data_IF_399136381471
#
_entry.id   IF_399136381471
#
_cell.length_a   1.000
_cell.length_b   1.000
_cell.length_c   1.000
_cell.angle_alpha   90.00
_cell.angle_beta   90.00
_cell.angle_gamma   90.00
#
_symmetry.space_group_name_H-M   'P 1'
#
loop_
_entity.id
_entity.type
_entity.pdbx_description
1 polymer ?
#
# COMPACT_ATOMS: atom_id res chain seq x y z
N UNK A 1 19.34 -28.24 1.30
CA UNK A 1 18.39 -27.93 1.59
C UNK A 1 17.85 -28.22 3.17
N UNK A 2 17.48 -29.53 3.97
CA UNK A 2 17.09 -29.77 5.24
C UNK A 2 18.40 -29.02 5.97
N UNK A 3 19.52 -29.23 5.82
CA UNK A 3 20.87 -28.35 7.21
C UNK A 3 20.13 -27.04 6.93
N UNK A 4 19.95 -26.34 5.98
CA UNK A 4 19.41 -25.12 5.40
C UNK A 4 18.52 -24.92 6.50
N UNK A 5 17.56 -25.67 6.72
CA UNK A 5 16.19 -25.56 7.70
C UNK A 5 16.47 -25.07 8.79
N UNK A 6 17.46 -26.32 8.86
CA UNK A 6 18.07 -26.59 10.59
C UNK A 6 18.55 -25.90 11.18
N UNK A 7 19.18 -24.77 10.54
CA UNK A 7 20.03 -23.60 10.83
C UNK A 7 18.87 -22.84 10.89
N UNK A 8 18.32 -22.08 10.17
CA UNK A 8 17.79 -21.10 9.80
C UNK A 8 16.57 -20.48 10.36
N UNK A 9 15.65 -22.09 10.00
CA UNK A 9 14.28 -22.20 10.62
C UNK A 9 13.90 -23.50 11.39
N UNK A 10 14.64 -23.70 12.88
CA UNK A 10 14.75 -24.79 13.43
C UNK A 10 13.20 -24.21 13.96
N UNK A 11 12.33 -23.92 14.71
CA UNK A 11 11.12 -23.89 14.90
C UNK A 11 9.71 -24.25 13.64
N UNK A 12 10.64 -23.47 12.73
CA UNK A 12 9.42 -24.32 11.13
C UNK A 12 9.20 -25.90 10.81
N UNK A 13 10.81 -26.30 10.95
CA UNK A 13 10.92 -27.60 10.91
C UNK A 13 9.75 -28.68 10.93
N UNK A 14 9.70 -28.78 12.28
CA UNK A 14 8.68 -29.59 13.08
C UNK A 14 7.67 -29.59 12.22
N UNK A 15 6.80 -28.80 11.69
CA UNK A 15 5.54 -28.24 11.43
C UNK A 15 5.61 -28.77 9.89
N UNK A 16 6.74 -28.85 9.29
CA UNK A 16 6.74 -29.04 7.34
C UNK A 16 6.89 -30.84 7.25
N UNK A 17 6.24 -31.74 7.63
CA UNK A 17 6.73 -33.14 7.61
C UNK A 17 7.40 -33.85 6.17
N UNK A 18 6.87 -33.06 5.09
CA UNK A 18 6.64 -33.33 3.76
C UNK A 18 7.24 -32.08 3.41
N UNK A 19 8.44 -31.37 3.76
CA UNK A 19 9.52 -30.46 3.32
C UNK A 19 9.89 -30.77 2.09
N UNK A 20 10.76 -31.92 2.48
CA UNK A 20 11.64 -32.09 0.95
C UNK A 20 10.93 -32.98 -0.50
N UNK A 21 9.20 -33.46 -0.30
CA UNK A 21 8.95 -33.29 -1.19
C UNK A 21 8.00 -32.50 -2.15
N UNK A 22 7.81 -31.60 -0.88
CA UNK A 22 6.99 -30.43 -1.63
C UNK A 22 8.32 -29.72 -1.84
N UNK A 23 9.90 -29.11 -1.69
CA UNK A 23 10.28 -28.13 -2.46
C UNK A 23 10.84 -29.40 -3.68
N UNK A 24 10.93 -30.36 -3.79
CA UNK A 24 10.84 -30.73 -5.34
C UNK A 24 9.96 -30.80 -5.93
N UNK A 25 8.93 -31.02 -5.75
CA UNK A 25 7.73 -31.01 -6.49
C UNK A 25 7.04 -30.05 -6.61
N UNK A 26 7.25 -28.99 -5.99
CA UNK A 26 6.52 -27.78 -6.29
C UNK A 26 7.61 -26.78 -7.11
N UNK A 27 7.22 -26.42 -8.14
CA UNK A 27 8.37 -25.16 -9.26
C UNK A 27 8.43 -24.04 -8.39
N UNK A 28 9.63 -23.99 -8.52
CA UNK A 28 10.20 -21.91 -7.95
C UNK A 28 9.22 -21.00 -9.02
N UNK A 29 8.05 -20.12 -8.43
CA UNK A 29 7.29 -19.39 -8.81
C UNK A 29 8.54 -18.20 -8.78
N UNK A 30 8.60 -17.30 -10.20
CA UNK A 30 9.43 -16.17 -10.72
C UNK A 30 8.29 -15.00 -10.20
N UNK A 31 8.88 -14.16 -9.48
CA UNK A 31 8.12 -12.77 -9.24
C UNK A 31 8.39 -11.71 -9.86
N UNK A 32 7.37 -10.55 -10.44
CA UNK A 32 7.98 -9.80 -11.22
C UNK A 32 6.85 -8.28 -10.97
N UNK A 33 7.58 -7.25 -11.30
CA UNK A 33 6.75 -5.72 -10.89
C UNK A 33 6.57 -5.58 -12.71
N UNK A 34 5.18 -5.50 -12.91
CA UNK A 34 5.12 -4.45 -14.72
C UNK A 34 4.56 -3.68 -14.22
N UNK A 35 4.72 -2.55 -15.04
CA UNK A 35 4.46 -1.31 -15.22
C UNK A 35 4.04 -0.82 -16.83
N UNK A 36 3.01 -0.52 -17.23
CA UNK A 36 2.82 0.01 -18.74
C UNK A 36 1.90 1.32 -18.42
N UNK A 37 1.85 1.95 -19.56
CA UNK A 37 0.93 3.13 -19.77
C UNK A 37 0.82 3.33 -21.70
N UNK A 38 0.04 2.85 -22.24
CA UNK A 38 -1.03 3.12 -21.80
C UNK A 38 -2.18 2.10 -20.88
N UNK A 39 -3.25 2.33 -20.68
CA UNK A 39 -3.64 0.63 -20.25
C UNK A 39 -5.18 1.04 -21.03
N UNK A 40 -5.70 1.30 -22.00
CA UNK A 40 -6.01 1.64 -22.89
C UNK A 40 -5.75 1.59 -24.60
N UNK A 41 -6.42 1.45 -25.34
CA UNK A 41 -6.17 1.67 -26.89
C UNK A 41 -7.71 1.51 -27.97
N UNK A 42 -7.27 3.11 -27.74
CA UNK A 42 -8.49 3.21 -28.85
C UNK A 42 -9.56 3.68 -28.64
N UNK A 43 -10.18 3.30 -27.72
CA UNK A 43 -11.41 3.06 -26.38
C UNK A 43 -11.64 1.67 -27.01
N UNK A 44 -11.39 0.89 -27.41
CA UNK A 44 -11.59 -0.44 -27.96
C UNK A 44 -11.00 -1.47 -26.63
N UNK A 45 -10.44 -1.67 -26.68
CA UNK A 45 -9.25 -2.12 -25.39
C UNK A 45 -9.23 -1.47 -23.97
N UNK A 46 -9.12 -2.61 -23.10
CA UNK A 46 -8.49 -1.78 -21.75
C UNK A 46 -7.77 -3.24 -21.00
N UNK A 47 -6.57 -2.94 -20.30
CA UNK A 47 -5.96 -3.43 -19.10
C UNK A 47 -6.72 -3.71 -18.11
N UNK A 48 -6.38 -4.56 -17.42
CA UNK A 48 -7.08 -4.84 -15.63
C UNK A 48 -6.34 -5.68 -15.10
N UNK A 49 -6.21 -5.41 -13.75
CA UNK A 49 -5.71 -6.32 -12.88
C UNK A 49 -4.12 -6.42 -13.13
N UNK A 50 -3.65 -7.49 -12.99
CA UNK A 50 -2.02 -8.05 -13.12
C UNK A 50 -1.78 -7.89 -14.77
N UNK A 51 -2.38 -7.58 -15.43
CA UNK A 51 -2.65 -7.23 -16.90
C UNK A 51 -1.73 -5.85 -17.97
N UNK A 52 -2.11 -5.17 -16.53
CA UNK A 52 -1.80 -3.73 -16.45
C UNK A 52 -1.01 -3.18 -15.52
N UNK A 53 -0.79 -4.32 -14.23
CA UNK A 53 -0.19 -3.72 -12.77
C UNK A 53 0.43 -4.75 -12.52
N UNK A 54 1.19 -6.04 -12.71
CA UNK A 54 1.27 -7.34 -12.09
C UNK A 54 2.53 -6.44 -11.14
N UNK A 55 2.34 -6.88 -9.47
CA UNK A 55 2.80 -6.86 -8.89
C UNK A 55 3.76 -7.63 -7.22
N UNK A 56 4.49 -7.74 -7.14
CA UNK A 56 5.09 -8.86 -6.12
C UNK A 56 3.93 -8.56 -4.76
N UNK A 57 4.28 -9.85 -4.40
CA UNK A 57 3.14 -9.96 -3.60
C UNK A 57 3.50 -10.14 -2.38
N UNK A 58 4.36 -9.12 -1.76
CA UNK A 58 4.52 -8.50 -0.64
C UNK A 58 3.70 -7.79 0.74
N UNK A 59 2.82 -7.32 -0.22
CA UNK A 59 1.71 -6.43 0.58
C UNK A 59 0.42 -6.85 0.46
N UNK A 60 0.20 -8.30 0.00
CA UNK A 60 -1.24 -9.08 -0.53
C UNK A 60 -2.22 -8.33 -1.15
N UNK A 61 -1.56 -7.48 -1.92
CA UNK A 61 -2.71 -6.65 -2.54
C UNK A 61 -2.77 -6.85 -4.10
N UNK A 62 -2.51 -7.62 -4.67
CA UNK A 62 -2.26 -7.58 -6.30
C UNK A 62 -4.12 -7.80 -6.79
N UNK A 63 -4.56 -9.12 -5.69
CA UNK A 63 -6.14 -9.14 -6.23
C UNK A 63 -6.90 -8.11 -5.86
N UNK A 64 -6.92 -7.78 -4.73
CA UNK A 64 -7.46 -6.65 -4.13
C UNK A 64 -7.49 -5.50 -5.14
N UNK A 65 -6.29 -4.40 -5.42
CA UNK A 65 -6.17 -3.59 -6.67
C UNK A 65 -7.00 -4.50 -8.05
N UNK A 66 -6.91 -5.34 -8.11
CA UNK A 66 -7.50 -5.73 -9.17
C UNK A 66 -8.89 -5.73 -9.50
N UNK A 67 -9.69 -6.13 -8.19
CA UNK A 67 -11.38 -5.77 -8.07
C UNK A 67 -11.18 -4.52 -7.55
N UNK A 68 -10.37 -4.01 -7.53
CA UNK A 68 -10.79 -2.36 -7.22
C UNK A 68 -10.40 -1.84 -8.95
N UNK A 69 -10.00 -2.69 -9.44
CA UNK A 69 -9.83 -1.70 -11.36
C UNK A 69 -11.58 -2.51 -11.41
N UNK A 70 -11.71 -3.19 -11.47
CA UNK A 70 -13.10 -4.05 -12.20
C UNK A 70 -14.17 -2.82 -11.70
N UNK A 71 -14.23 -2.40 -10.32
CA UNK A 71 -15.09 -1.15 -9.56
C UNK A 71 -15.14 0.40 -10.94
N UNK A 72 -13.86 0.59 -10.21
CA UNK A 72 -13.19 1.69 -11.07
C UNK A 72 -13.89 1.76 -12.60
N UNK A 73 -13.28 0.78 -13.23
CA UNK A 73 -14.08 0.52 -14.77
C UNK A 73 -15.47 1.25 -14.87
N UNK A 74 -16.02 0.17 -13.96
CA UNK A 74 -17.71 0.01 -14.07
C UNK A 74 -18.50 1.42 -14.00
N UNK A 75 -17.99 2.07 -12.81
CA UNK A 75 -17.80 3.70 -12.32
C UNK A 75 -17.41 4.44 -13.74
N UNK A 76 -16.51 4.18 -14.10
CA UNK A 76 -16.21 5.29 -15.39
C UNK A 76 -17.18 4.90 -16.58
N UNK A 77 -17.38 3.49 -16.73
CA UNK A 77 -18.77 3.14 -17.85
C UNK A 77 -19.77 4.02 -17.72
N UNK A 78 -20.58 3.76 -16.29
CA UNK A 78 -21.38 4.53 -15.65
C UNK A 78 -21.82 5.64 -15.93
N UNK A 79 -20.77 6.51 -15.50
CA UNK A 79 -20.29 8.49 -15.42
C UNK A 79 -20.85 8.95 -17.08
N UNK A 80 -19.83 7.85 -17.77
CA UNK A 80 -20.08 8.22 -19.14
C UNK A 80 -21.34 7.43 -20.32
N UNK A 81 -21.92 7.09 -19.87
CA UNK A 81 -23.15 5.87 -20.56
C UNK A 81 -24.47 6.62 -20.43
N UNK A 82 -25.55 6.83 -21.48
CA UNK A 82 -26.29 7.74 -20.45
C UNK A 82 -27.53 6.52 -19.81
N UNK A 83 -28.09 6.83 -19.33
CA UNK A 83 -29.57 6.07 -18.63
C UNK A 83 -30.05 5.10 -19.21
N UNK A 84 -29.68 3.93 -19.19
CA UNK A 84 -30.95 3.08 -20.38
C UNK A 84 -30.38 3.07 -21.26
N UNK A 85 -29.16 3.23 -22.11
CA UNK A 85 -28.53 2.93 -23.44
C UNK A 85 -27.36 2.22 -23.10
N UNK A 86 -27.24 1.80 -24.33
CA UNK A 86 -25.64 0.86 -24.48
C UNK A 86 -24.59 2.66 -24.42
N UNK A 87 -23.71 1.94 -24.20
CA UNK A 87 -22.45 2.73 -24.33
C UNK A 87 -22.22 2.89 -26.00
N UNK A 88 -22.01 4.57 -26.74
CA UNK A 88 -21.28 4.71 -28.01
C UNK A 88 -20.12 4.47 -27.76
N UNK A 89 -19.23 4.35 -29.29
CA UNK A 89 -17.82 4.36 -29.33
C UNK A 89 -16.73 5.75 -28.39
N UNK A 90 -17.80 6.96 -28.66
CA UNK A 90 -17.35 8.07 -28.08
C UNK A 90 -17.52 7.99 -26.23
N UNK A 91 -18.52 7.96 -25.84
CA UNK A 91 -18.78 7.14 -24.00
C UNK A 91 -17.58 6.09 -24.01
N UNK A 92 -17.23 5.12 -24.92
CA UNK A 92 -16.02 3.96 -24.47
C UNK A 92 -15.10 4.94 -24.32
N UNK A 93 -14.78 5.76 -25.03
CA UNK A 93 -13.70 6.58 -25.62
C UNK A 93 -13.50 7.52 -24.23
N UNK A 94 -14.44 7.74 -23.91
CA UNK A 94 -14.50 8.87 -22.20
C UNK A 94 -14.28 7.71 -21.31
N UNK A 95 -14.61 6.92 -21.00
CA UNK A 95 -14.76 6.09 -20.09
C UNK A 95 -13.59 5.76 -19.68
N UNK A 96 -12.69 4.40 -21.13
CA UNK A 96 -11.63 4.19 -20.52
C UNK A 96 -10.55 5.29 -20.38
N UNK A 97 -10.24 5.92 -20.87
CA UNK A 97 -9.78 7.26 -20.72
C UNK A 97 -9.69 8.33 -18.97
N UNK A 98 -10.96 8.36 -18.88
CA UNK A 98 -11.11 8.34 -17.24
C UNK A 98 -10.82 7.51 -16.23
N UNK A 99 -10.70 5.88 -17.08
CA UNK A 99 -10.17 4.55 -15.97
C UNK A 99 -8.83 4.84 -15.69
N UNK A 100 -8.42 5.13 -17.25
CA UNK A 100 -6.48 5.20 -17.07
C UNK A 100 -5.69 6.30 -16.34
N UNK A 101 -6.40 7.16 -16.64
CA UNK A 101 -6.17 8.39 -15.78
C UNK A 101 -6.20 8.25 -14.15
N UNK A 102 -7.62 7.66 -13.47
CA UNK A 102 -7.49 7.40 -12.01
C UNK A 102 -6.32 5.97 -11.57
N UNK A 103 -6.36 5.02 -12.46
CA UNK A 103 -6.27 4.15 -12.08
C UNK A 103 -4.33 3.30 -12.31
N UNK A 104 -3.94 4.34 -13.23
CA UNK A 104 -2.40 4.03 -13.97
C UNK A 104 -1.70 5.01 -12.21
N UNK A 105 -1.90 5.49 -11.36
CA UNK A 105 -1.27 6.40 -10.91
C UNK A 105 -0.49 5.10 -9.46
N UNK A 106 -2.48 4.65 -9.31
CA UNK A 106 -2.60 3.52 -7.89
C UNK A 106 -2.06 2.44 -8.50
N UNK A 107 -1.74 1.94 -9.42
CA UNK A 107 -1.63 0.48 -9.86
C UNK A 107 0.16 0.88 -9.68
N UNK A 108 0.80 1.84 -10.26
CA UNK A 108 2.35 2.35 -9.65
C UNK A 108 2.30 2.16 -8.27
N UNK A 109 1.66 3.22 -7.28
CA UNK A 109 1.82 3.46 -5.84
C UNK A 109 1.80 2.02 -4.94
N UNK A 110 1.02 0.88 -5.36
CA UNK A 110 0.87 -0.38 -4.68
C UNK A 110 1.90 -1.61 -5.16
N UNK A 111 2.63 -0.76 -6.43
CA UNK A 111 3.57 -1.78 -6.86
C UNK A 111 4.97 -0.57 -5.84
N UNK A 112 5.29 0.04 -6.12
CA UNK A 112 6.20 0.47 -5.01
C UNK A 112 6.02 -0.10 -3.26
N UNK A 113 4.67 0.40 -3.16
CA UNK A 113 4.54 -0.02 -1.90
C UNK A 113 4.51 -1.34 -1.51
N UNK A 114 4.36 -2.53 -2.25
CA UNK A 114 4.89 -3.74 -2.17
C UNK A 114 6.53 -4.05 -2.56
N UNK A 115 7.02 -3.48 -2.96
CA UNK A 115 8.84 -3.49 -2.88
C UNK A 115 9.04 -3.09 -1.74
N UNK A 116 8.66 -1.84 -1.04
CA UNK A 116 8.93 -0.91 -0.11
C UNK A 116 8.34 -2.19 1.46
N UNK A 117 7.52 -2.70 1.28
CA UNK A 117 7.17 -3.57 2.23
C UNK A 117 7.92 -4.63 2.10
N UNK A 118 9.19 -5.62 1.33
CA UNK A 118 9.72 -6.52 1.01
C UNK A 118 11.35 -6.15 2.05
N UNK A 119 11.54 -4.59 1.74
CA UNK A 119 12.59 -4.09 2.69
C UNK A 119 12.40 -4.04 4.18
N UNK A 120 10.80 -3.30 4.57
CA UNK A 120 10.61 -3.34 5.75
C UNK A 120 10.29 -4.73 6.27
N UNK A 121 9.74 -5.84 6.11
CA UNK A 121 9.61 -7.33 6.43
C UNK A 121 11.10 -8.19 6.27
N UNK A 122 11.88 -7.44 5.45
CA UNK A 122 13.22 -8.09 5.41
C UNK A 122 14.22 -7.52 6.22
N UNK A 123 14.33 -6.44 6.53
CA UNK A 123 15.50 -5.43 7.02
C UNK A 123 15.35 -4.97 8.37
N UNK A 124 14.12 -4.33 8.46
CA UNK A 124 13.73 -2.94 9.29
C UNK A 124 13.28 -3.50 10.29
N UNK A 125 12.19 -4.85 10.74
CA UNK A 125 11.60 -5.30 11.65
C UNK A 125 12.42 -5.26 13.11
N UNK A 126 13.90 -5.47 12.78
CA UNK A 126 14.97 -5.53 14.25
C UNK A 126 15.59 -4.25 14.32
N UNK A 127 15.20 -2.73 13.40
CA UNK A 127 16.36 -2.16 13.43
C UNK A 127 15.52 -1.03 14.53
N UNK A 128 16.66 -0.57 15.58
CA UNK A 128 16.17 -0.15 16.68
C UNK A 128 15.28 1.42 16.22
N UNK A 129 15.69 2.11 15.63
CA UNK A 129 14.87 3.36 14.55
C UNK A 129 13.49 3.29 14.18
N UNK A 130 13.48 2.14 13.38
CA UNK A 130 12.32 1.92 12.76
C UNK A 130 11.18 1.52 13.85
N UNK A 131 11.65 0.62 14.92
CA UNK A 131 10.44 0.12 16.16
C UNK A 131 10.16 1.80 16.71
N UNK A 132 11.26 2.62 17.15
CA UNK A 132 10.82 3.92 17.77
C UNK A 132 9.99 4.64 16.69
N UNK A 133 10.34 4.68 15.07
CA UNK A 133 9.08 5.23 14.45
C UNK A 133 7.87 4.83 14.91
N UNK A 134 7.66 3.43 14.94
CA UNK A 134 6.15 2.82 14.97
C UNK A 134 5.96 2.82 15.88
N UNK A 135 6.33 2.99 17.30
CA UNK A 135 6.07 3.59 18.95
C UNK A 135 5.19 4.99 18.47
N UNK A 136 5.99 5.80 17.95
CA UNK A 136 5.65 7.02 17.80
C UNK A 136 4.31 7.26 16.97
N UNK A 137 4.25 6.66 15.86
CA UNK A 137 2.78 6.43 15.45
C UNK A 137 1.49 5.79 15.83
N UNK A 138 2.14 5.02 16.55
CA UNK A 138 0.87 4.24 17.33
C UNK A 138 0.61 5.17 18.41
N UNK A 139 1.28 6.01 19.02
CA UNK A 139 0.80 6.58 20.00
C UNK A 139 -0.02 8.33 19.11
N UNK A 140 0.83 8.50 18.41
CA UNK A 140 0.01 9.42 17.36
C UNK A 140 -1.54 8.87 16.64
N UNK A 141 -1.91 7.69 17.11
CA UNK A 141 -2.58 7.43 16.31
C UNK A 141 -3.54 6.95 17.67
N UNK A 142 -2.94 6.62 18.73
CA UNK A 142 -3.59 6.77 20.01
C UNK A 142 -4.35 8.10 20.67
N UNK A 143 -3.96 9.08 20.67
CA UNK A 143 -4.03 10.42 20.64
C UNK A 143 -4.99 11.28 19.61
N UNK A 144 -5.04 10.52 18.46
CA UNK A 144 -6.06 11.26 17.45
C UNK A 144 -5.94 9.79 16.18
N UNK A 145 -7.31 9.08 16.70
CA UNK A 145 -7.07 7.81 15.38
C UNK A 145 -7.45 8.14 13.65
N UNK A 146 -7.44 9.71 14.16
CA UNK A 146 -7.53 10.33 12.60
C UNK A 146 -5.88 10.18 11.46
N UNK A 147 -4.71 9.79 12.46
CA UNK A 147 -3.69 9.58 11.72
C UNK A 147 -3.52 7.77 12.31
N UNK A 148 -3.97 7.44 10.67
CA UNK A 148 -4.05 5.97 10.29
C UNK A 148 -2.80 5.90 10.14
N UNK A 149 -2.35 4.84 10.17
CA UNK A 149 -0.79 3.95 9.37
C UNK A 149 -0.77 3.61 8.23
N UNK A 150 0.40 3.78 7.39
CA UNK A 150 0.20 3.00 6.12
C UNK A 150 -0.15 2.28 5.86
N UNK A 151 0.09 1.27 6.62
CA UNK A 151 -0.54 -0.09 6.29
C UNK A 151 -2.57 -0.72 6.56
N UNK A 152 -2.59 0.62 7.43
CA UNK A 152 -4.35 0.42 7.76
C UNK A 152 -4.72 1.26 6.63
N UNK A 153 -4.00 2.23 6.27
CA UNK A 153 -4.52 3.03 4.78
C UNK A 153 -4.94 1.92 3.78
N UNK A 154 -3.97 1.17 3.56
CA UNK A 154 -3.64 0.47 2.67
C UNK A 154 -4.85 -0.70 2.64
N UNK A 155 -4.59 -1.12 3.82
CA UNK A 155 -5.08 -2.43 3.90
C UNK A 155 -7.10 -2.75 4.18
N UNK A 156 -6.96 -1.51 5.26
CA UNK A 156 -8.45 -1.52 5.71
C UNK A 156 -9.42 -0.61 5.56
N UNK A 157 -9.16 0.59 4.17
CA UNK A 157 -10.16 1.81 3.78
C UNK A 157 -10.14 1.55 2.24
N UNK A 158 -10.96 2.69 1.68
CA UNK A 158 -10.65 2.55 0.30
C UNK A 158 -10.03 3.96 -0.17
N UNK A 159 -8.79 4.48 0.57
CA UNK A 159 -8.32 5.48 0.39
C UNK A 159 -7.67 5.12 -1.31
N UNK A 160 -7.23 5.88 -1.80
CA UNK A 160 -6.71 5.65 -3.51
C UNK A 160 -5.31 4.98 -2.76
N UNK A 161 -4.54 4.20 -3.83
CA UNK A 161 -2.95 3.85 -3.25
C UNK A 161 -2.17 4.74 -3.58
N UNK A 162 -2.16 5.78 -4.45
CA UNK A 162 -1.87 7.23 -4.55
C UNK A 162 -1.48 7.86 -3.63
N UNK A 163 -2.45 8.14 -3.39
CA UNK A 163 -2.91 8.92 -1.91
C UNK A 163 -2.55 8.12 -0.25
N UNK A 164 -2.53 7.42 -0.55
CA UNK A 164 -1.87 6.38 0.81
C UNK A 164 -0.45 6.63 0.62
N UNK A 165 -0.08 6.45 -0.37
CA UNK A 165 1.70 6.51 -0.31
C UNK A 165 2.07 8.03 -0.57
N UNK A 166 1.23 9.23 -0.57
CA UNK A 166 1.50 10.45 -0.70
C UNK A 166 1.72 10.91 0.88
N UNK A 167 0.40 10.06 1.46
CA UNK A 167 0.28 10.50 2.87
C UNK A 167 1.41 9.99 3.76
N UNK A 168 1.41 8.45 3.66
CA UNK A 168 2.85 7.84 3.69
C UNK A 168 4.00 8.34 3.79
N UNK A 169 4.27 9.10 3.22
CA UNK A 169 5.89 9.97 3.03
C UNK A 169 5.76 11.26 3.78
N UNK A 170 4.10 11.75 3.68
CA UNK A 170 4.12 12.74 4.96
C UNK A 170 4.41 12.19 6.49
N UNK A 171 3.67 11.15 6.62
CA UNK A 171 3.94 10.56 8.04
C UNK A 171 5.26 10.64 8.34
N UNK A 172 6.16 9.67 7.50
CA UNK A 172 7.69 9.53 7.67
C UNK A 172 8.49 10.61 7.78
N UNK A 173 7.98 11.80 7.17
CA UNK A 173 8.48 13.23 7.38
C UNK A 173 8.21 13.43 8.51
N UNK A 174 6.76 13.40 8.95
CA UNK A 174 6.87 14.03 10.57
C UNK A 174 7.37 12.75 11.84
N UNK A 175 7.36 11.57 11.40
CA UNK A 175 7.77 10.38 12.39
C UNK A 175 9.44 10.99 12.59
N UNK A 176 10.08 11.08 11.47
CA UNK A 176 11.81 11.54 11.03
C UNK A 176 11.90 12.65 12.53
N UNK A 177 11.09 13.95 12.33
CA UNK A 177 11.63 14.73 13.06
C UNK A 177 10.90 14.89 14.98
N UNK A 178 10.16 13.87 15.28
CA UNK A 178 10.13 13.31 16.17
C UNK A 178 10.70 12.47 17.15
N UNK A 179 11.31 11.21 15.71
CA UNK A 179 12.40 10.47 16.37
C UNK A 179 13.95 11.36 16.64
N UNK A 180 13.77 12.32 16.53
CA UNK A 180 15.21 12.92 16.24
C UNK A 180 15.25 13.82 17.90
N UNK A 181 14.14 14.01 18.60
CA UNK A 181 14.23 14.73 19.89
C UNK A 181 14.99 13.84 20.80
N UNK A 182 16.08 14.54 21.47
CA UNK A 182 16.50 14.12 22.56
C UNK A 182 15.77 13.14 23.83
N UNK A 183 14.70 13.68 23.81
CA UNK A 183 13.73 13.22 25.42
C UNK A 183 12.40 12.59 24.55
N UNK A 184 11.89 12.53 23.59
CA UNK A 184 11.36 11.62 22.82
C UNK A 184 10.40 10.02 23.38
N UNK A 185 11.34 9.42 24.16
CA UNK A 185 10.74 8.50 24.92
C UNK A 185 10.06 8.91 26.31
N UNK A 186 10.37 10.24 26.76
CA UNK A 186 9.72 10.80 28.04
C UNK A 186 8.27 11.17 27.05
N UNK A 187 8.37 12.19 26.52
CA UNK A 187 7.55 12.28 25.56
C UNK A 187 6.06 11.52 25.30
N UNK A 188 6.74 10.27 24.90
CA UNK A 188 6.44 9.08 24.16
C UNK A 188 4.80 8.72 26.03
N UNK A 189 5.90 8.68 26.88
CA UNK A 189 5.41 8.40 28.24
C UNK A 189 4.39 8.85 29.04
N UNK A 190 4.24 9.94 28.43
CA UNK A 190 3.44 11.42 29.06
C UNK A 190 2.01 11.10 28.88
N UNK A 191 1.08 11.23 30.43
CA UNK A 191 -0.07 11.04 30.40
C UNK A 191 -1.38 12.27 29.43
N UNK A 192 -0.25 13.17 29.47
CA UNK A 192 -0.94 14.79 28.52
C UNK A 192 -0.08 14.75 27.11
N UNK A 193 -0.90 14.16 26.36
CA UNK A 193 -0.08 14.58 25.37
C UNK A 193 0.99 15.65 25.15
N UNK A 194 2.41 16.17 24.66
CA UNK A 194 2.72 16.78 24.74
C UNK A 194 2.88 17.81 23.55
N UNK A 195 3.54 19.41 23.53
CA UNK A 195 2.86 19.86 22.46
C UNK A 195 3.22 19.74 21.27
N UNK A 196 4.86 18.75 20.98
CA UNK A 196 5.42 18.59 19.84
C UNK A 196 4.54 17.23 19.13
N UNK A 197 3.48 16.12 19.91
CA UNK A 197 2.83 15.90 19.45
C UNK A 197 1.52 16.59 18.51
N UNK A 198 0.90 16.76 19.58
CA UNK A 198 -0.23 17.83 19.48
C UNK A 198 0.00 18.63 18.02
N UNK A 199 1.13 19.19 17.84
CA UNK A 199 1.75 19.83 16.63
C UNK A 199 1.84 19.18 15.63
N UNK A 200 2.64 18.13 15.83
CA UNK A 200 2.71 17.01 14.72
C UNK A 200 1.16 16.47 14.30
N UNK A 201 0.19 16.33 14.98
CA UNK A 201 -1.11 16.01 14.81
C UNK A 201 -2.13 17.35 14.08
N UNK A 202 -1.64 18.62 14.30
CA UNK A 202 -2.05 19.68 14.03
C UNK A 202 -1.60 19.76 12.08
N UNK A 203 -0.55 19.45 12.18
CA UNK A 203 -0.09 19.50 10.64
C UNK A 203 -0.20 18.41 9.87
N UNK A 204 -0.03 17.29 10.47
CA UNK A 204 -0.91 16.19 9.87
C UNK A 204 -2.24 16.28 9.32
N UNK A 205 -3.11 16.68 9.81
CA UNK A 205 -4.17 17.17 9.39
C UNK A 205 -4.25 18.22 8.43
N UNK A 206 -3.84 19.21 8.47
CA UNK A 206 -3.71 20.12 7.37
C UNK A 206 -3.05 19.69 5.98
N UNK A 207 -1.93 18.17 6.06
CA UNK A 207 -1.03 17.72 4.84
C UNK A 207 -2.48 16.92 4.39
N UNK A 208 -3.12 16.01 5.03
CA UNK A 208 -4.30 15.20 5.02
C UNK A 208 -5.22 16.17 4.01
N UNK A 209 -5.76 16.90 4.83
CA UNK A 209 -7.10 17.98 3.97
C UNK A 209 -6.05 18.50 2.79
N UNK A 210 -5.31 18.61 2.20
CA UNK A 210 -4.50 19.31 1.30
C UNK A 210 -4.23 18.34 0.23
N UNK A 211 -4.40 16.91 0.64
CA UNK A 211 -3.79 15.68 -0.62
C UNK A 211 -5.72 15.00 -0.66
N UNK A 212 -6.43 15.74 0.34
CA UNK A 212 -7.61 15.20 -0.38
C UNK A 212 -8.67 16.07 -1.22
N UNK A 213 -8.28 17.71 -0.80
CA UNK A 213 -8.59 18.61 -2.08
C UNK A 213 -8.10 18.63 -3.42
#
# INVERSE_FOLDING_TARGET
>A
MQAFFEKTFPDALPLMPTLHEDYRNNPTGSLMTVRCKPWQLGGRYALVGDAAHAVVPFYGQGMNAGFEDCRVLDECIEAHTPAGAAPTDTDWAAALEAYQTARVPDGNAIADLAISNFIEMRDLVRDDRFRLKKRIGARLHEIDEAFLPLYSMVTFSHIRYSLAQQLGREQEALLDKLAALSDIDDKLAAATPPRELTDALARWRELRAAAEA
#
